data_IF_057743170126
#
_entry.id   IF_057743170126
#
_cell.length_a   1.000
_cell.length_b   1.000
_cell.length_c   1.000
_cell.angle_alpha   90.00
_cell.angle_beta   90.00
_cell.angle_gamma   90.00
#
_symmetry.space_group_name_H-M   'P 1'
#
loop_
_entity.id
_entity.type
_entity.pdbx_description
1 polymer ?
#
# COMPACT_ATOMS: atom_id res chain seq x y z
N UNK A 1 -4.15 -21.71 11.09
CA UNK A 1 -4.11 -21.22 9.89
C UNK A 1 -3.81 -20.28 9.66
N UNK A 2 -2.54 -20.05 9.23
CA UNK A 2 -1.88 -18.32 9.31
C UNK A 2 -3.33 -17.44 8.59
N UNK A 3 -3.53 -16.07 9.11
CA UNK A 3 -4.26 -15.28 8.58
C UNK A 3 -3.74 -14.97 7.09
N UNK A 4 -4.16 -15.14 6.04
CA UNK A 4 -3.70 -14.03 4.91
C UNK A 4 -4.29 -12.39 4.62
N UNK A 5 -3.28 -12.11 4.57
CA UNK A 5 -3.58 -10.30 4.16
C UNK A 5 -3.61 -10.20 2.45
N UNK A 6 -4.44 -8.98 1.94
CA UNK A 6 -4.23 -8.32 0.38
C UNK A 6 -4.12 -7.03 0.56
N UNK A 7 -3.81 -6.24 -0.19
CA UNK A 7 -4.05 -5.36 -0.92
C UNK A 7 -4.60 -5.13 -1.81
N UNK A 8 -5.77 -3.97 -1.95
CA UNK A 8 -6.32 -3.71 -2.36
C UNK A 8 -6.77 -2.12 -2.58
N UNK A 9 -6.91 -1.07 -4.16
CA UNK A 9 -6.91 -0.10 -4.25
C UNK A 9 -8.49 0.33 -3.90
N UNK A 10 -8.74 1.58 -3.67
CA UNK A 10 -10.02 2.16 -3.52
C UNK A 10 -9.96 2.74 -5.59
N UNK A 11 -11.72 2.55 -5.45
CA UNK A 11 -11.85 3.29 -6.91
C UNK A 11 -12.12 4.34 -7.02
N UNK A 12 -12.47 5.40 -5.52
CA UNK A 12 -12.81 7.22 -5.10
C UNK A 12 -11.18 7.64 -5.29
N UNK A 13 -10.89 7.49 -3.60
CA UNK A 13 -9.85 7.89 -3.94
C UNK A 13 -8.03 7.68 -4.08
N UNK A 14 -8.43 6.47 -4.64
CA UNK A 14 -7.16 5.52 -5.08
C UNK A 14 -6.23 5.13 -4.39
N UNK A 15 -6.51 5.29 -3.09
CA UNK A 15 -5.29 4.74 -1.84
C UNK A 15 -5.17 3.02 -1.79
N UNK A 16 -4.15 2.77 -1.56
CA UNK A 16 -3.89 1.20 -1.64
C UNK A 16 -4.03 0.58 0.55
N UNK A 17 -4.84 -0.11 0.36
CA UNK A 17 -5.37 -0.43 1.59
C UNK A 17 -5.25 -1.50 2.09
N UNK A 18 -4.67 -2.28 3.22
CA UNK A 18 -4.33 -3.24 3.87
C UNK A 18 -5.66 -4.50 3.97
N UNK A 19 -5.90 -5.47 3.43
CA UNK A 19 -7.36 -6.15 4.92
C UNK A 19 -7.13 -7.56 4.67
N UNK A 20 -7.85 -8.44 5.81
CA UNK A 20 -7.87 -9.43 5.98
C UNK A 20 -8.42 -10.21 4.15
N UNK A 21 -7.98 -11.54 3.94
CA UNK A 21 -8.68 -12.06 2.58
C UNK A 21 -9.29 -12.25 3.40
N UNK A 22 -10.95 -12.33 2.91
CA UNK A 22 -12.00 -12.87 3.36
C UNK A 22 -13.39 -13.39 2.10
N UNK A 23 -14.00 -14.47 2.57
CA UNK A 23 -15.12 -14.93 1.33
C UNK A 23 -15.59 -13.68 1.01
N UNK A 24 -16.14 -12.79 1.33
CA UNK A 24 -17.04 -11.60 1.14
C UNK A 24 -15.86 -10.94 0.52
N UNK A 25 -16.71 -10.78 -1.06
CA UNK A 25 -16.08 -9.89 -2.15
C UNK A 25 -16.26 -8.25 -2.23
N UNK A 26 -16.66 -7.68 -0.71
CA UNK A 26 -17.36 -6.64 -0.15
C UNK A 26 -16.41 -5.55 0.72
N UNK A 27 -15.61 -4.58 0.62
CA UNK A 27 -15.08 -3.68 1.30
C UNK A 27 -15.49 -2.62 1.41
N UNK A 28 -15.02 -1.58 2.80
CA UNK A 28 -15.10 -0.15 2.49
C UNK A 28 -13.49 0.75 2.31
N UNK A 29 -13.67 1.71 2.20
CA UNK A 29 -12.28 2.34 1.82
C UNK A 29 -12.51 3.23 3.55
N UNK A 30 -11.46 2.86 4.21
CA UNK A 30 -11.28 3.64 5.76
C UNK A 30 -11.04 5.19 5.15
N UNK A 31 -10.20 6.03 4.37
CA UNK A 31 -9.78 7.13 3.94
C UNK A 31 -11.21 7.89 3.67
N UNK A 32 -11.75 7.42 2.58
CA UNK A 32 -12.92 8.36 2.04
C UNK A 32 -14.19 7.40 2.13
N UNK A 33 -14.53 6.45 2.56
CA UNK A 33 -15.39 5.48 3.38
C UNK A 33 -16.37 5.06 2.52
N UNK A 34 -16.02 4.90 1.19
CA UNK A 34 -17.08 3.99 0.13
C UNK A 34 -17.05 2.53 -0.02
N UNK A 35 -17.84 2.34 0.12
CA UNK A 35 -18.31 0.91 0.08
C UNK A 35 -17.96 1.00 -1.46
N UNK A 36 -17.25 -0.86 -1.77
CA UNK A 36 -16.49 -1.11 -3.18
C UNK A 36 -16.49 -2.73 -2.82
N UNK A 37 -16.73 -2.72 -4.18
CA UNK A 37 -16.55 -4.40 -4.44
C UNK A 37 -14.98 -4.77 -4.49
N UNK A 38 -14.67 -5.84 -4.22
CA UNK A 38 -13.11 -6.26 -4.17
C UNK A 38 -13.11 -6.59 -5.76
N UNK A 39 -12.25 -6.22 -6.53
CA UNK A 39 -11.65 -6.37 -8.61
C UNK A 39 -10.83 -7.42 -8.20
N UNK A 40 -9.77 -6.82 -7.84
CA UNK A 40 -8.28 -7.08 -8.25
C UNK A 40 -7.20 -7.12 -6.90
N UNK A 41 -6.73 -8.56 -6.12
CA UNK A 41 -5.12 -7.96 -4.78
C UNK A 41 -4.46 -7.47 -5.67
N UNK A 42 -4.06 -6.53 -5.49
CA UNK A 42 -2.52 -6.35 -5.35
C UNK A 42 -1.15 -6.93 -5.51
N UNK A 43 -1.47 -7.23 -3.72
CA UNK A 43 -0.60 -8.46 -3.58
C UNK A 43 -1.19 -9.01 -2.16
N UNK A 44 -0.80 -10.50 -2.13
CA UNK A 44 -1.10 -11.50 -0.47
C UNK A 44 0.02 -11.79 0.05
N UNK A 45 -0.25 -11.32 1.04
CA UNK A 45 1.17 -12.35 2.07
C UNK A 45 0.85 -12.02 3.42
N UNK A 46 1.75 -11.89 4.40
CA UNK A 46 1.83 -11.52 6.03
C UNK A 46 1.18 -10.73 5.88
N UNK A 47 1.03 -10.29 7.01
CA UNK A 47 0.72 -8.84 7.71
C UNK A 47 2.42 -7.72 8.03
N UNK A 48 3.07 -8.11 7.60
CA UNK A 48 4.05 -7.09 7.55
C UNK A 48 4.15 -6.73 6.34
N UNK A 49 4.44 -7.61 5.25
CA UNK A 49 5.12 -7.65 3.97
C UNK A 49 3.80 -7.14 3.50
N UNK A 50 2.72 -7.16 3.73
CA UNK A 50 1.27 -6.21 3.24
C UNK A 50 1.40 -5.11 3.52
N UNK A 51 2.05 -4.65 5.10
CA UNK A 51 2.15 -3.40 5.76
C UNK A 51 3.34 -2.49 4.54
N UNK A 52 4.55 -2.79 4.64
CA UNK A 52 5.83 -2.49 3.77
C UNK A 52 5.20 -2.07 2.20
N UNK A 53 4.70 -3.07 1.60
CA UNK A 53 4.12 -2.88 0.73
C UNK A 53 3.12 -1.86 -0.33
N UNK A 54 1.89 -1.56 0.95
CA UNK A 54 1.09 -0.30 1.10
C UNK A 54 1.41 0.54 1.36
N UNK A 55 3.07 0.83 1.54
CA UNK A 55 3.42 2.16 2.19
C UNK A 55 4.45 2.92 0.63
N UNK A 56 4.59 1.66 0.14
CA UNK A 56 5.55 2.17 -0.88
C UNK A 56 4.85 2.20 -2.52
N UNK A 57 3.70 1.32 -2.37
CA UNK A 57 2.11 1.98 -3.20
C UNK A 57 1.89 3.29 -3.02
N UNK A 58 1.40 3.41 -1.87
CA UNK A 58 0.85 5.17 -1.53
C UNK A 58 1.36 6.03 -1.63
N UNK A 59 3.30 6.01 -1.66
CA UNK A 59 4.22 6.52 -1.98
C UNK A 59 4.43 7.00 -3.08
N UNK A 60 4.81 5.89 -3.88
CA UNK A 60 4.93 6.22 -5.51
C UNK A 60 3.75 6.27 -6.01
N UNK A 61 2.45 6.32 -5.60
CA UNK A 61 1.20 7.23 -6.27
C UNK A 61 0.91 8.42 -5.76
N UNK A 62 1.49 8.88 -4.71
CA UNK A 62 1.59 10.19 -4.45
C UNK A 62 2.78 10.86 -4.93
N UNK A 63 3.78 10.48 -5.49
CA UNK A 63 4.86 10.91 -6.08
C UNK A 63 4.38 11.23 -8.00
N UNK A 64 3.27 10.44 -8.39
CA UNK A 64 2.89 10.24 -9.35
C UNK A 64 2.17 11.35 -9.38
N UNK A 65 1.21 11.25 -8.74
CA UNK A 65 0.64 12.48 -8.40
C UNK A 65 0.41 13.85 -8.49
N UNK A 66 2.10 14.34 -7.65
CA UNK A 66 1.83 15.26 -7.99
C UNK A 66 3.13 15.43 -9.24
N UNK A 67 3.73 14.26 -9.62
CA UNK A 67 4.18 14.90 -10.77
C UNK A 67 3.65 15.25 -12.24
N UNK A 68 2.48 14.22 -11.84
CA UNK A 68 1.26 14.87 -13.05
C UNK A 68 0.57 16.40 -13.00
N UNK A 69 0.37 16.74 -11.45
CA UNK A 69 0.04 17.97 -11.47
C UNK A 69 1.49 19.22 -11.52
N UNK A 70 2.35 18.61 -11.67
CA UNK A 70 3.59 19.33 -12.23
C UNK A 70 4.10 19.66 -13.60
N UNK A 71 3.64 19.01 -14.17
CA UNK A 71 3.65 19.00 -15.58
C UNK A 71 4.93 18.58 -16.32
N UNK A 72 5.75 17.50 -15.98
CA UNK A 72 7.34 17.56 -16.53
C UNK A 72 7.68 16.07 -17.42
N UNK A 73 8.41 16.38 -17.49
CA UNK A 73 9.55 14.92 -18.69
C UNK A 73 10.00 14.47 -17.88
N UNK A 74 10.42 13.18 -17.96
CA UNK A 74 11.66 11.77 -17.78
C UNK A 74 12.47 12.40 -16.89
N UNK A 75 12.81 10.96 -16.18
CA UNK A 75 13.84 10.02 -15.76
C UNK A 75 14.44 9.86 -14.18
N UNK A 76 14.33 9.06 -14.27
CA UNK A 76 15.41 8.04 -13.12
C UNK A 76 15.11 8.36 -11.68
N UNK A 77 15.30 6.93 -10.68
CA UNK A 77 15.96 6.68 -9.47
C UNK A 77 15.96 8.32 -8.19
N UNK A 78 15.06 7.62 -7.60
CA UNK A 78 15.73 7.57 -6.32
C UNK A 78 14.48 6.49 -5.45
N UNK A 79 14.98 5.39 -4.86
CA UNK A 79 13.92 5.07 -3.59
C UNK A 79 14.46 3.51 -3.59
N UNK A 80 15.71 2.72 -4.33
CA UNK A 80 15.90 1.62 -2.89
C UNK A 80 16.50 2.12 -1.68
N UNK A 81 16.62 2.86 -1.47
CA UNK A 81 17.00 3.39 0.02
C UNK A 81 16.27 3.22 1.45
N UNK A 82 15.13 2.84 1.09
CA UNK A 82 14.13 2.47 2.07
C UNK A 82 13.80 0.74 2.87
N UNK A 83 14.92 0.05 2.49
CA UNK A 83 14.96 -0.92 2.88
C UNK A 83 16.42 -1.55 4.14
N UNK A 84 16.74 -0.21 4.42
CA UNK A 84 17.84 -0.67 5.94
C UNK A 84 17.02 0.05 7.19
N UNK A 85 15.89 0.41 6.90
CA UNK A 85 15.83 1.31 8.38
C UNK A 85 14.37 0.20 9.12
N UNK A 86 14.22 -0.68 8.75
CA UNK A 86 13.87 -1.94 9.44
C UNK A 86 14.75 -2.54 10.50
N UNK A 87 15.81 -2.64 10.38
CA UNK A 87 17.11 -3.07 11.31
C UNK A 87 17.18 -2.54 12.58
N UNK A 88 16.84 -1.31 12.51
CA UNK A 88 17.68 -0.66 13.21
C UNK A 88 16.20 -0.37 14.61
N UNK A 89 15.53 -0.84 14.60
CA UNK A 89 14.26 -0.47 15.96
C UNK A 89 14.40 -1.83 16.66
N UNK A 90 15.22 -2.80 16.41
CA UNK A 90 15.32 -4.15 16.61
C UNK A 90 16.86 -4.10 18.13
N UNK A 91 17.17 -2.63 18.34
CA UNK A 91 18.42 -2.72 19.57
C UNK A 91 17.98 -1.31 20.16
N UNK A 92 16.40 -1.21 20.62
CA UNK A 92 16.44 0.41 21.80
C UNK A 92 15.35 0.11 22.29
N UNK A 93 14.56 -0.55 23.34
CA UNK A 93 13.99 -0.88 24.53
C UNK A 93 14.15 -2.39 24.87
N UNK A 94 15.42 -2.19 25.86
CA UNK A 94 15.42 -3.16 26.84
C UNK A 94 15.55 -1.87 28.32
#
# INVERSE_FOLDING_TARGET
MPQEFQILRCFACEKFQVHHVKKAKKWQCKVCGEKQSLKKAFFIGSSRDCRVNVQQLNFKSGQQKMNNMLGQNNHHDLDDAYFENDLLFKHTFR
#
